data_IF_537113292063
#
_entry.id   IF_537113292063
#
_cell.length_a   1.000
_cell.length_b   1.000
_cell.length_c   1.000
_cell.angle_alpha   90.00
_cell.angle_beta   90.00
_cell.angle_gamma   90.00
#
_symmetry.space_group_name_H-M   'P 1'
#
loop_
_entity.id
_entity.type
_entity.pdbx_description
1 polymer ?
#
# COMPACT_ATOMS: atom_id res chain seq x y z
N UNK A 1 8.57 -9.30 0.30
CA UNK A 1 7.56 -9.53 1.41
C UNK A 1 6.72 -11.24 1.38
N UNK A 2 6.78 -12.07 2.59
CA UNK A 2 5.65 -13.28 2.76
C UNK A 2 5.22 -13.02 4.26
N UNK A 3 4.61 -12.65 3.96
CA UNK A 3 3.63 -12.22 5.45
C UNK A 3 3.10 -13.43 6.04
N UNK A 4 2.49 -14.26 5.76
CA UNK A 4 1.99 -15.54 6.01
C UNK A 4 2.77 -16.76 6.23
N UNK A 5 4.40 -16.45 6.05
CA UNK A 5 5.51 -17.51 6.23
C UNK A 5 6.16 -16.65 7.91
N UNK A 6 6.09 -15.08 8.25
CA UNK A 6 6.70 -14.63 9.43
C UNK A 6 6.42 -15.83 10.70
N UNK A 7 7.79 -15.90 11.30
CA UNK A 7 7.52 -16.76 12.06
C UNK A 7 7.25 -16.73 13.51
N UNK A 8 7.09 -17.39 14.60
CA UNK A 8 6.47 -17.28 16.00
C UNK A 8 7.76 -17.16 16.78
N UNK A 9 8.42 -16.03 17.10
CA UNK A 9 9.56 -16.54 18.34
C UNK A 9 9.54 -16.09 19.57
N UNK A 10 10.28 -17.13 20.23
CA UNK A 10 10.47 -17.22 21.98
C UNK A 10 11.50 -16.54 22.30
N UNK A 11 11.15 -15.29 23.10
CA UNK A 11 12.18 -14.58 22.97
C UNK A 11 13.58 -15.29 23.67
N UNK A 12 12.98 -15.85 25.06
CA UNK A 12 13.98 -16.10 25.91
C UNK A 12 14.93 -17.79 25.90
N UNK A 13 13.90 -18.07 24.92
CA UNK A 13 14.20 -19.59 24.36
C UNK A 13 16.06 -19.76 24.28
N UNK A 14 17.03 -19.28 24.24
CA UNK A 14 18.26 -18.91 23.57
C UNK A 14 18.67 -19.78 25.31
N UNK A 15 18.56 -18.43 26.27
CA UNK A 15 18.78 -19.02 27.73
C UNK A 15 18.23 -20.32 28.27
N UNK A 16 17.28 -20.33 27.97
CA UNK A 16 16.07 -21.48 28.52
C UNK A 16 15.05 -20.83 29.14
N UNK A 17 13.83 -21.42 29.12
CA UNK A 17 12.96 -21.03 30.73
C UNK A 17 13.21 -21.98 31.56
N UNK A 18 13.21 -21.66 32.71
CA UNK A 18 13.46 -22.34 33.82
C UNK A 18 12.19 -22.94 34.52
N UNK A 19 10.77 -21.74 34.91
CA UNK A 19 9.97 -22.19 35.53
C UNK A 19 8.81 -20.86 35.02
N UNK A 20 7.81 -21.02 35.04
CA UNK A 20 6.56 -20.46 34.60
C UNK A 20 6.32 -20.54 32.91
N UNK A 21 5.10 -19.65 32.82
CA UNK A 21 5.62 -19.94 30.96
C UNK A 21 5.91 -18.66 30.22
N UNK A 22 6.38 -19.37 29.43
CA UNK A 22 6.73 -18.38 28.01
C UNK A 22 5.40 -17.48 27.01
N UNK A 23 5.87 -17.08 26.83
CA UNK A 23 5.43 -15.69 25.25
C UNK A 23 5.93 -16.46 23.91
N UNK A 24 5.23 -16.92 23.42
CA UNK A 24 4.85 -16.92 21.77
C UNK A 24 4.58 -15.42 20.87
N UNK A 25 5.72 -14.97 20.38
CA UNK A 25 5.66 -13.44 19.93
C UNK A 25 5.00 -13.19 18.44
N UNK A 26 3.99 -13.68 17.76
CA UNK A 26 4.06 -13.53 16.37
C UNK A 26 5.07 -12.28 16.00
N UNK A 27 5.86 -12.11 15.37
CA UNK A 27 6.68 -11.81 14.56
C UNK A 27 5.84 -10.48 13.19
N UNK A 28 5.56 -11.15 12.79
CA UNK A 28 4.20 -10.11 12.05
C UNK A 28 3.39 -9.39 12.33
N UNK A 29 2.71 -9.24 13.79
CA UNK A 29 2.36 -8.58 14.78
C UNK A 29 3.19 -7.60 15.38
N UNK A 30 4.02 -7.90 15.86
CA UNK A 30 5.03 -7.31 16.71
C UNK A 30 6.35 -6.24 15.77
N UNK A 31 6.47 -6.96 14.68
CA UNK A 31 7.87 -5.81 14.27
C UNK A 31 7.31 -5.51 12.87
N UNK A 32 6.09 -5.74 12.51
CA UNK A 32 5.34 -4.94 11.44
C UNK A 32 4.55 -4.25 11.36
N UNK A 33 2.66 -4.73 12.58
CA UNK A 33 1.58 -3.96 12.45
C UNK A 33 1.40 -3.54 13.75
N UNK A 34 2.52 -3.61 14.21
CA UNK A 34 2.71 -3.01 16.38
C UNK A 34 3.07 -1.63 15.91
N UNK A 35 2.52 -0.55 16.39
CA UNK A 35 2.69 0.99 17.05
C UNK A 35 3.78 0.45 18.85
N UNK A 36 4.90 0.85 18.21
CA UNK A 36 6.11 0.75 19.36
C UNK A 36 6.08 1.74 20.29
N UNK A 37 5.49 3.14 19.87
CA UNK A 37 5.72 4.30 20.87
C UNK A 37 4.20 4.40 21.71
N UNK A 38 2.99 3.97 21.04
CA UNK A 38 1.80 3.73 21.93
C UNK A 38 1.54 2.05 22.20
N UNK A 39 2.37 1.61 21.86
CA UNK A 39 1.77 -0.15 22.43
C UNK A 39 0.30 -0.62 21.83
N UNK A 40 -0.27 -0.30 20.79
CA UNK A 40 -1.23 -0.96 20.32
C UNK A 40 -0.77 -1.18 18.67
N UNK A 41 -1.90 -2.14 17.94
CA UNK A 41 -1.60 -2.57 16.77
C UNK A 41 -2.25 -1.35 15.83
N UNK A 42 -1.58 -1.42 14.59
CA UNK A 42 -1.17 -0.02 13.56
C UNK A 42 -3.27 0.25 13.25
N UNK A 43 -4.02 -0.38 13.31
CA UNK A 43 -5.44 -0.44 13.22
C UNK A 43 -5.88 0.48 14.03
N UNK A 44 -5.48 1.24 15.27
CA UNK A 44 -6.18 1.81 16.10
C UNK A 44 -5.42 3.51 15.44
N UNK A 45 -4.28 3.62 14.73
CA UNK A 45 -3.69 4.42 14.27
C UNK A 45 -4.71 5.00 13.01
N UNK A 46 -5.61 3.90 12.56
CA UNK A 46 -6.72 4.29 11.60
C UNK A 46 -7.54 4.87 11.92
N UNK A 47 -8.10 4.30 13.45
CA UNK A 47 -9.47 4.49 14.33
C UNK A 47 -9.34 6.15 14.88
N UNK A 48 -7.94 6.16 15.19
CA UNK A 48 -7.49 8.13 15.63
C UNK A 48 -7.60 8.92 14.28
N UNK A 49 -7.32 8.25 13.38
CA UNK A 49 -7.68 9.40 12.35
C UNK A 49 -8.78 9.29 11.55
N UNK A 50 -9.97 8.29 11.74
CA UNK A 50 -11.33 8.79 11.75
C UNK A 50 -11.55 9.45 12.40
N UNK A 51 -11.24 9.62 13.71
CA UNK A 51 -12.00 10.73 14.88
C UNK A 51 -11.23 12.20 14.85
N UNK A 52 -10.05 11.86 14.47
CA UNK A 52 -9.60 13.27 13.79
C UNK A 52 -9.54 14.23 12.80
N UNK A 53 -9.94 13.40 11.77
CA UNK A 53 -10.69 13.91 10.72
C UNK A 53 -12.02 13.70 10.17
N UNK A 54 -12.69 13.09 11.06
CA UNK A 54 -14.37 13.24 11.41
C UNK A 54 -14.77 12.47 10.41
N UNK A 55 -14.05 11.21 10.03
CA UNK A 55 -14.72 10.09 9.03
C UNK A 55 -15.60 9.35 9.74
N UNK A 56 -16.50 9.05 8.73
CA UNK A 56 -18.00 8.10 8.92
C UNK A 56 -17.28 6.55 8.90
N UNK A 57 -17.73 5.68 9.62
CA UNK A 57 -18.04 4.48 8.83
C UNK A 57 -18.26 4.32 7.58
N UNK A 58 -19.29 4.89 7.25
CA UNK A 58 -20.24 5.27 5.54
C UNK A 58 -18.88 5.66 4.28
N UNK A 59 -18.46 6.23 5.00
CA UNK A 59 -17.19 7.20 3.91
C UNK A 59 -16.39 6.02 3.62
N UNK A 60 -15.22 5.09 4.89
CA UNK A 60 -14.47 4.53 4.67
C UNK A 60 -14.90 3.10 3.87
N UNK A 61 -16.42 2.52 4.25
CA UNK A 61 -16.77 1.46 3.81
C UNK A 61 -16.74 1.69 2.25
N UNK A 62 -17.17 2.78 1.62
CA UNK A 62 -17.36 3.69 0.35
C UNK A 62 -16.31 3.99 -0.51
N UNK A 63 -15.41 4.25 0.11
CA UNK A 63 -13.97 3.92 0.01
C UNK A 63 -13.29 2.54 -0.69
N UNK A 64 -13.24 1.73 -0.22
CA UNK A 64 -13.39 0.17 -0.20
C UNK A 64 -13.75 -0.29 -1.34
N UNK A 65 -15.39 -0.18 -1.05
CA UNK A 65 -16.30 -0.24 -2.39
C UNK A 65 -15.58 -0.04 -3.76
N UNK A 66 -15.48 1.08 -3.59
CA UNK A 66 -14.76 1.99 -4.76
C UNK A 66 -13.10 0.98 -5.32
N UNK A 67 -12.28 0.58 -4.50
CA UNK A 67 -11.07 0.03 -4.96
C UNK A 67 -11.33 -1.28 -5.28
N UNK A 68 -12.14 -1.72 -4.24
CA UNK A 68 -12.51 -3.31 -5.09
C UNK A 68 -13.14 -3.50 -6.52
N UNK A 69 -13.93 -2.06 -7.01
CA UNK A 69 -14.51 -2.21 -8.36
C UNK A 69 -13.68 -1.79 -8.89
N UNK A 70 -12.49 -0.75 -8.93
CA UNK A 70 -11.58 -0.66 -9.84
C UNK A 70 -10.69 -1.81 -9.98
N UNK A 71 -10.16 -2.17 -8.75
CA UNK A 71 -9.48 -3.14 -8.94
C UNK A 71 -10.31 -4.63 -9.63
N UNK A 72 -11.62 -4.85 -9.65
CA UNK A 72 -12.14 -6.17 -10.43
C UNK A 72 -12.19 -5.70 -11.72
N UNK A 73 -12.32 -4.71 -12.19
CA UNK A 73 -12.48 -3.83 -13.53
C UNK A 73 -11.38 -3.94 -14.41
N UNK A 74 -9.97 -3.40 -13.70
CA UNK A 74 -8.54 -3.90 -14.19
C UNK A 74 -8.33 -4.86 -14.44
N UNK A 75 -8.15 -5.91 -13.41
CA UNK A 75 -8.15 -7.53 -13.64
C UNK A 75 -8.77 -7.85 -15.03
N UNK A 76 -10.05 -7.41 -15.22
CA UNK A 76 -11.13 -7.86 -16.50
C UNK A 76 -10.66 -7.89 -18.01
N UNK A 77 -10.19 -5.98 -18.00
CA UNK A 77 -9.49 -5.80 -18.88
C UNK A 77 -8.42 -5.72 -18.97
N UNK A 78 -7.92 -6.31 -18.02
CA UNK A 78 -5.94 -7.08 -18.80
C UNK A 78 -5.55 -5.76 -17.77
N UNK A 79 -5.30 -5.12 -17.41
CA UNK A 79 -4.43 -3.79 -17.27
C UNK A 79 -3.48 -4.12 -16.48
N UNK A 80 -3.13 -5.38 -15.90
CA UNK A 80 -2.21 -5.93 -14.86
C UNK A 80 -0.85 -6.67 -15.67
N UNK A 81 -1.78 -7.54 -16.78
CA UNK A 81 -0.66 -8.12 -17.55
C UNK A 81 0.68 -7.97 -17.85
N UNK A 82 0.79 -6.54 -18.14
CA UNK A 82 1.97 -6.27 -18.47
C UNK A 82 3.27 -6.30 -17.36
N UNK A 83 2.21 -6.34 -16.35
CA UNK A 83 3.45 -6.14 -14.59
C UNK A 83 3.91 -6.92 -14.25
N UNK A 84 2.52 -8.54 -14.16
CA UNK A 84 2.44 -9.89 -13.63
C UNK A 84 3.43 -10.48 -14.29
N UNK A 85 4.64 -11.12 -13.68
CA UNK A 85 5.27 -12.44 -13.98
C UNK A 85 4.92 -13.25 -13.45
N UNK A 86 4.01 -14.39 -14.19
CA UNK A 86 4.05 -15.21 -14.21
C UNK A 86 4.53 -16.52 -13.23
N UNK A 87 4.14 -17.21 -12.20
CA UNK A 87 4.66 -18.20 -11.50
C UNK A 87 4.50 -19.63 -11.61
N UNK A 88 4.90 -20.38 -11.74
CA UNK A 88 4.90 -21.60 -11.69
C UNK A 88 5.02 -22.41 -10.24
N UNK A 89 3.70 -22.79 -9.78
CA UNK A 89 3.67 -23.49 -8.37
C UNK A 89 3.27 -24.68 -8.19
N UNK A 90 4.65 -25.79 -7.83
CA UNK A 90 3.77 -27.19 -7.82
C UNK A 90 2.80 -27.49 -7.21
N UNK A 91 1.68 -27.76 -6.98
CA UNK A 91 0.69 -28.56 -6.49
C UNK A 91 0.24 -29.77 -6.62
N UNK A 92 0.78 -30.72 -5.46
CA UNK A 92 0.91 -32.06 -5.69
C UNK A 92 1.64 -32.73 -6.53
N UNK A 93 1.02 -33.09 -7.58
CA UNK A 93 1.11 -33.74 -9.13
C UNK A 93 1.40 -32.68 -10.30
N UNK A 94 0.76 -31.46 -10.11
CA UNK A 94 0.27 -30.28 -11.10
C UNK A 94 1.41 -29.42 -10.93
N UNK A 95 1.58 -28.73 -12.26
CA UNK A 95 2.07 -27.34 -12.14
C UNK A 95 1.08 -26.31 -12.61
N UNK A 96 0.52 -25.64 -11.25
CA UNK A 96 -0.42 -24.50 -11.73
C UNK A 96 0.51 -23.10 -12.09
N UNK A 97 0.22 -22.42 -13.07
CA UNK A 97 0.62 -21.14 -13.09
C UNK A 97 -0.16 -19.60 -12.40
N UNK A 98 0.58 -19.17 -11.32
CA UNK A 98 0.10 -18.27 -10.67
C UNK A 98 -0.08 -16.63 -11.78
N UNK A 99 -1.11 -16.02 -12.25
CA UNK A 99 -0.54 -15.19 -12.97
C UNK A 99 -1.35 -13.84 -12.69
N UNK A 100 -2.63 -14.13 -11.56
CA UNK A 100 -3.59 -13.44 -11.40
C UNK A 100 -3.46 -13.11 -9.75
N UNK A 101 -3.50 -11.66 -9.45
CA UNK A 101 -4.18 -11.08 -7.92
C UNK A 101 -5.38 -11.84 -7.33
N UNK A 102 -5.66 -12.51 -6.31
CA UNK A 102 -6.76 -13.50 -5.92
C UNK A 102 -7.29 -12.24 -4.83
N UNK A 103 -7.04 -11.09 -4.86
CA UNK A 103 -7.28 -10.38 -3.68
C UNK A 103 -8.49 -9.64 -3.71
N UNK A 104 -8.84 -9.27 -5.01
CA UNK A 104 -9.80 -8.69 -5.42
C UNK A 104 -11.48 -9.69 -5.76
N UNK A 105 -12.38 -9.12 -4.96
CA UNK A 105 -13.25 -9.42 -4.51
C UNK A 105 -14.66 -8.39 -5.27
N UNK A 106 -15.30 -9.13 -6.66
CA UNK A 106 -16.14 -8.68 -7.51
C UNK A 106 -17.59 -8.89 -6.55
N UNK A 107 -18.44 -8.05 -6.54
CA UNK A 107 -19.39 -7.94 -6.40
C UNK A 107 -19.86 -7.45 -4.64
N UNK A 108 -18.29 -7.04 -4.10
CA UNK A 108 -18.77 -5.90 -2.96
C UNK A 108 -19.25 -4.63 -2.89
N UNK A 109 -20.15 -4.80 -2.27
CA UNK A 109 -21.61 -4.02 -1.75
C UNK A 109 -20.79 -2.99 -0.28
N UNK A 110 -21.80 -1.81 -0.20
CA UNK A 110 -22.17 -1.34 0.78
C UNK A 110 -22.79 -2.02 2.08
N UNK A 111 -23.80 -2.64 1.65
CA UNK A 111 -24.78 -3.07 2.74
C UNK A 111 -23.96 -4.68 2.99
N UNK A 112 -22.99 -5.46 2.05
CA UNK A 112 -21.99 -6.46 2.38
C UNK A 112 -20.82 -5.37 3.30
N UNK A 113 -20.32 -4.89 3.86
CA UNK A 113 -19.47 -4.36 4.29
C UNK A 113 -19.82 -3.36 5.56
N UNK A 114 -21.34 -2.84 6.10
CA UNK A 114 -21.70 -2.33 6.93
C UNK A 114 -22.22 -3.44 7.81
N UNK A 115 -21.90 -4.96 7.33
CA UNK A 115 -22.32 -6.29 8.06
C UNK A 115 -21.16 -6.61 8.99
N UNK A 116 -20.34 -6.19 8.41
CA UNK A 116 -18.79 -6.45 8.94
C UNK A 116 -18.47 -5.76 10.54
N UNK A 117 -17.87 -6.64 11.11
CA UNK A 117 -17.93 -5.91 12.81
C UNK A 117 -16.55 -5.29 12.72
N UNK A 118 -16.74 -3.93 13.48
CA UNK A 118 -15.29 -3.20 13.87
C UNK A 118 -13.92 -4.32 14.67
N UNK A 119 -12.79 -3.87 14.55
CA UNK A 119 -12.23 -4.88 14.65
C UNK A 119 -11.50 -4.45 16.23
N UNK A 120 -11.17 -3.33 16.37
CA UNK A 120 -11.25 -2.56 18.07
C UNK A 120 -12.97 -1.81 18.44
N UNK A 121 -13.10 -2.20 19.37
CA UNK A 121 -14.68 -1.88 19.82
C UNK A 121 -14.65 -0.27 19.74
N UNK A 122 -15.62 0.06 19.49
CA UNK A 122 -16.09 1.34 19.24
C UNK A 122 -15.09 1.68 18.57
N UNK A 123 -14.29 1.28 17.33
CA UNK A 123 -13.80 1.71 16.29
C UNK A 123 -14.47 1.88 14.76
N UNK A 124 -13.58 2.31 13.88
CA UNK A 124 -14.29 1.99 12.72
C UNK A 124 -13.89 0.99 11.48
N UNK A 125 -12.56 0.87 11.75
CA UNK A 125 -11.82 -0.52 11.01
C UNK A 125 -12.41 -1.44 11.29
N UNK A 126 -12.67 -2.07 9.69
CA UNK A 126 -12.99 -3.54 8.98
C UNK A 126 -12.43 -4.34 8.77
N UNK A 127 -12.75 -5.83 8.62
CA UNK A 127 -11.58 -6.75 7.68
C UNK A 127 -12.09 -5.75 6.22
N UNK A 128 -12.89 -5.40 5.94
CA UNK A 128 -13.69 -4.81 4.72
C UNK A 128 -12.90 -3.26 4.01
N UNK A 129 -12.52 -2.31 5.04
CA UNK A 129 -12.02 -1.08 5.04
C UNK A 129 -10.50 -0.67 5.18
N UNK A 130 -9.87 -1.99 5.70
CA UNK A 130 -8.01 -2.33 5.96
C UNK A 130 -8.11 -3.35 4.89
N UNK A 131 -6.24 -2.83 4.17
CA UNK A 131 -5.61 -4.04 3.33
C UNK A 131 -5.33 -5.23 4.40
N UNK A 132 -5.33 -6.37 3.02
CA UNK A 132 -5.48 -7.36 3.90
C UNK A 132 -3.71 -8.02 3.97
N UNK A 133 -3.52 -9.28 4.97
CA UNK A 133 -2.48 -9.77 5.11
C UNK A 133 -1.66 -10.48 3.73
N UNK A 134 -1.08 -10.27 3.35
CA UNK A 134 -0.43 -10.38 1.55
C UNK A 134 1.09 -11.24 1.86
N UNK A 135 1.23 -12.19 1.07
CA UNK A 135 2.29 -12.30 0.17
C UNK A 135 2.74 -11.41 -1.25
N UNK A 136 3.62 -10.86 -1.24
CA UNK A 136 4.08 -10.12 -2.80
C UNK A 136 5.56 -9.83 -3.03
N UNK A 137 5.97 -9.63 -4.27
CA UNK A 137 7.04 -9.86 -4.65
C UNK A 137 7.18 -8.73 -5.81
N UNK A 138 7.84 -7.43 -5.52
CA UNK A 138 8.33 -6.81 -6.91
C UNK A 138 9.57 -6.08 -7.11
N UNK A 139 9.74 -5.74 -8.24
CA UNK A 139 11.26 -5.61 -8.64
C UNK A 139 11.07 -4.46 -9.74
N UNK A 140 12.42 -3.60 -9.34
CA UNK A 140 12.50 -2.62 -10.50
C UNK A 140 13.91 -2.44 -10.92
N UNK A 141 14.22 -2.14 -12.24
CA UNK A 141 15.73 -1.83 -12.23
C UNK A 141 16.16 -0.73 -12.19
N UNK A 142 17.15 -0.10 -11.55
CA UNK A 142 17.65 1.46 -11.65
C UNK A 142 18.61 1.36 -12.20
N UNK A 143 19.18 2.68 -13.08
CA UNK A 143 20.81 2.73 -13.39
C UNK A 143 20.60 3.84 -14.02
N UNK A 144 22.06 4.05 -14.15
CA UNK A 144 21.99 6.03 -14.55
C UNK A 144 21.85 5.77 -16.48
N UNK A 145 21.54 6.88 -16.78
CA UNK A 145 20.78 7.43 -18.23
C UNK A 145 22.03 7.03 -18.84
N UNK A 146 23.53 7.35 -18.81
CA UNK A 146 24.63 6.81 -19.31
C UNK A 146 24.56 5.32 -19.72
N UNK A 147 24.04 4.30 -18.59
CA UNK A 147 24.22 2.90 -18.60
C UNK A 147 22.97 2.19 -19.23
N UNK A 148 21.84 3.25 -19.43
CA UNK A 148 20.48 2.79 -20.00
C UNK A 148 21.02 3.23 -21.72
N UNK A 149 21.59 4.45 -22.10
CA UNK A 149 22.33 4.23 -23.38
C UNK A 149 23.44 3.41 -23.81
N UNK A 150 24.28 2.75 -22.97
CA UNK A 150 25.71 1.82 -23.12
C UNK A 150 24.54 0.49 -23.63
N UNK A 151 23.77 0.03 -22.84
CA UNK A 151 23.22 -1.02 -22.81
C UNK A 151 21.46 -0.81 -24.00
N UNK A 152 21.85 -0.17 -24.49
CA UNK A 152 20.27 0.18 -25.50
C UNK A 152 18.85 -0.05 -24.90
N UNK A 153 19.16 0.51 -23.59
CA UNK A 153 17.72 0.41 -22.94
C UNK A 153 16.68 1.56 -22.51
N UNK A 154 15.50 1.37 -23.05
CA UNK A 154 14.41 2.72 -23.15
C UNK A 154 14.52 2.38 -21.99
N UNK A 155 14.44 3.34 -20.78
CA UNK A 155 13.83 3.74 -19.51
C UNK A 155 12.43 3.90 -19.99
N UNK A 156 11.56 3.00 -18.64
CA UNK A 156 10.02 4.07 -18.50
C UNK A 156 9.53 4.79 -18.18
N UNK A 157 10.74 5.81 -16.83
CA UNK A 157 10.24 6.90 -16.37
C UNK A 157 11.87 7.11 -15.84
N UNK A 158 12.11 8.47 -15.70
CA UNK A 158 13.28 8.79 -14.90
C UNK A 158 12.79 9.32 -13.87
N UNK A 159 13.36 8.76 -12.19
CA UNK A 159 13.22 9.29 -11.10
C UNK A 159 13.72 10.93 -11.21
N UNK A 160 12.95 11.06 -11.11
CA UNK A 160 13.11 13.14 -10.46
C UNK A 160 13.62 13.41 -8.93
N UNK A 161 12.75 13.15 -7.77
CA UNK A 161 13.27 12.97 -6.36
C UNK A 161 12.45 12.10 -5.79
N UNK A 162 12.37 11.77 -4.65
CA UNK A 162 11.92 11.79 -3.36
C UNK A 162 12.61 11.91 -2.04
N UNK A 163 11.25 11.96 -1.00
CA UNK A 163 11.74 12.74 0.30
C UNK A 163 11.14 11.53 1.20
N UNK A 164 11.64 11.48 2.51
CA UNK A 164 10.57 11.19 3.69
C UNK A 164 10.31 12.01 4.50
N UNK A 165 8.80 11.93 5.14
CA UNK A 165 8.09 12.71 6.02
C UNK A 165 8.14 12.26 7.56
N UNK A 166 8.36 12.87 8.53
CA UNK A 166 7.53 12.29 9.67
C UNK A 166 6.19 13.35 10.13
N UNK A 167 5.25 12.18 11.07
CA UNK A 167 4.61 12.62 11.61
C UNK A 167 4.09 11.97 12.99
N UNK A 168 3.42 12.20 13.91
CA UNK A 168 2.85 11.46 15.13
C UNK A 168 2.41 10.22 14.71
N UNK A 169 2.92 9.29 15.75
CA UNK A 169 3.41 7.71 15.14
C UNK A 169 1.90 7.17 15.37
N UNK A 170 1.10 8.23 16.55
CA UNK A 170 -0.74 7.78 16.87
C UNK A 170 -1.43 7.82 15.17
N UNK A 171 -1.19 8.64 14.37
CA UNK A 171 -1.25 9.03 13.30
C UNK A 171 -0.79 8.57 12.11
N UNK A 172 0.03 7.24 11.95
CA UNK A 172 0.91 7.01 10.98
C UNK A 172 0.95 7.34 9.39
N UNK A 173 -0.48 6.98 9.46
CA UNK A 173 -1.38 6.62 8.03
C UNK A 173 -1.12 8.34 7.65
N UNK A 174 -0.74 9.25 7.79
CA UNK A 174 -0.76 10.83 7.19
C UNK A 174 0.48 10.99 6.99
N UNK A 175 1.52 9.93 7.22
CA UNK A 175 3.24 9.78 6.95
C UNK A 175 2.98 10.39 5.13
N UNK A 176 2.29 10.15 4.35
CA UNK A 176 2.52 10.89 2.66
C UNK A 176 2.16 12.34 2.65
N UNK A 177 1.48 12.82 3.62
CA UNK A 177 1.49 14.41 3.77
C UNK A 177 2.47 14.86 3.60
N UNK A 178 3.20 14.54 4.69
CA UNK A 178 4.64 15.34 5.25
C UNK A 178 5.31 14.67 4.42
N UNK A 179 5.44 13.54 3.43
CA UNK A 179 6.60 13.25 2.21
C UNK A 179 6.36 13.88 1.28
N UNK A 180 4.78 13.90 1.12
CA UNK A 180 4.18 14.45 -0.67
C UNK A 180 4.79 15.86 -0.62
N UNK A 181 4.59 16.83 0.99
CA UNK A 181 4.87 18.00 0.33
C UNK A 181 6.38 18.58 0.58
N UNK A 182 7.18 17.31 1.32
CA UNK A 182 8.30 17.50 1.16
C UNK A 182 9.08 17.62 -0.47
N UNK A 183 8.54 16.54 -1.15
CA UNK A 183 9.12 15.62 -2.57
C UNK A 183 8.77 17.27 -3.86
N UNK A 184 7.41 17.87 -3.45
CA UNK A 184 6.76 18.93 -4.21
C UNK A 184 7.91 19.88 -3.99
N UNK A 185 7.73 20.31 -2.74
CA UNK A 185 9.13 21.66 -2.14
C UNK A 185 10.05 21.10 -2.92
N UNK A 186 10.98 19.86 -2.90
CA UNK A 186 12.36 20.02 -3.49
C UNK A 186 12.15 19.79 -4.95
N UNK A 187 11.12 19.94 -5.75
CA UNK A 187 10.92 19.71 -7.66
C UNK A 187 10.39 21.19 -7.49
N UNK A 188 9.89 21.92 -6.97
CA UNK A 188 8.81 23.36 -7.47
C UNK A 188 8.19 22.41 -8.17
N UNK A 189 7.03 21.27 -8.14
CA UNK A 189 6.29 20.78 -8.41
C UNK A 189 4.98 21.38 -7.24
N UNK A 190 3.89 21.21 -7.82
CA UNK A 190 2.35 20.81 -7.55
C UNK A 190 2.00 19.52 -7.85
N UNK A 191 0.70 19.43 -7.07
CA UNK A 191 0.18 18.27 -6.67
C UNK A 191 -1.04 18.44 -8.28
N UNK A 192 -1.29 19.40 -8.69
CA UNK A 192 -1.69 19.13 -9.89
C UNK A 192 -1.25 19.00 -11.08
N UNK A 193 0.26 18.90 -11.36
CA UNK A 193 1.16 18.28 -12.37
C UNK A 193 1.09 17.34 -12.07
N UNK A 194 0.64 16.57 -11.12
CA UNK A 194 0.53 14.82 -11.08
C UNK A 194 -0.59 14.65 -12.42
N UNK A 195 -0.07 13.66 -13.65
CA UNK A 195 -0.87 12.98 -14.32
C UNK A 195 -1.56 11.72 -13.40
N UNK A 196 -0.70 10.81 -12.65
CA UNK A 196 -1.21 9.96 -12.12
C UNK A 196 -0.52 9.62 -10.49
N UNK A 197 -1.42 9.46 -9.59
CA UNK A 197 -0.64 8.75 -8.21
C UNK A 197 -1.24 7.48 -7.93
N UNK A 198 -0.06 7.03 -7.47
CA UNK A 198 -0.39 5.63 -6.65
C UNK A 198 -0.10 5.81 -5.09
N UNK A 199 -1.14 6.16 -4.39
CA UNK A 199 -1.28 6.46 -2.45
C UNK A 199 -1.54 4.92 -2.39
N UNK A 200 -0.75 4.24 -1.54
CA UNK A 200 -0.96 2.83 -0.93
C UNK A 200 -2.12 2.85 0.15
N UNK A 201 -3.14 2.07 -0.02
CA UNK A 201 -4.46 1.83 0.37
C UNK A 201 -4.01 0.68 1.83
N UNK A 202 -3.07 1.39 2.84
CA UNK A 202 -3.24 0.43 3.79
C UNK A 202 -4.17 0.54 4.94
N UNK A 203 -5.22 1.47 4.72
CA UNK A 203 -6.29 1.66 5.57
C UNK A 203 -7.56 2.55 4.70
N UNK A 204 -8.56 2.36 4.49
CA UNK A 204 -9.72 3.52 3.79
C UNK A 204 -9.43 4.79 4.40
N UNK A 205 -9.80 4.81 5.88
CA UNK A 205 -9.26 6.25 6.51
C UNK A 205 -8.29 7.24 6.46
N UNK A 206 -6.86 6.29 6.61
CA UNK A 206 -5.56 6.81 5.87
C UNK A 206 -5.89 7.61 4.65
N UNK A 207 -6.08 6.74 3.55
CA UNK A 207 -5.90 7.16 2.11
C UNK A 207 -7.04 8.49 2.10
N UNK A 208 -8.48 8.04 2.86
CA UNK A 208 -8.86 9.43 2.85
C UNK A 208 -8.85 10.72 3.28
N UNK A 209 -7.96 10.57 4.16
CA UNK A 209 -7.74 11.55 5.14
C UNK A 209 -6.06 12.36 4.35
N UNK A 210 -5.30 11.51 3.77
CA UNK A 210 -4.29 12.01 2.86
C UNK A 210 -4.70 12.61 1.61
N UNK A 211 -5.65 12.31 1.23
CA UNK A 211 -6.80 12.56 -0.19
C UNK A 211 -6.99 14.05 0.19
N UNK A 212 -7.85 14.23 1.17
CA UNK A 212 -8.55 15.11 1.50
C UNK A 212 -6.99 16.90 1.84
N UNK A 213 -5.91 16.44 2.95
CA UNK A 213 -5.31 17.46 3.17
C UNK A 213 -4.31 17.53 2.03
N UNK A 214 -3.68 16.77 0.70
CA UNK A 214 -2.84 16.92 -0.11
C UNK A 214 -3.96 17.35 -1.19
N UNK A 215 -5.24 17.56 -1.36
CA UNK A 215 -6.54 17.84 -2.61
C UNK A 215 -5.99 17.17 -3.63
N UNK A 216 -6.28 15.67 -3.31
CA UNK A 216 -6.02 15.00 -4.58
C UNK A 216 -7.47 14.49 -5.54
N UNK A 217 -6.80 14.99 -6.91
CA UNK A 217 -8.07 14.49 -7.51
C UNK A 217 -8.18 13.09 -7.97
N UNK A 218 -9.25 12.72 -7.11
CA UNK A 218 -9.02 10.87 -7.25
C UNK A 218 -9.94 10.37 -8.64
N UNK A 219 -9.85 11.29 -9.75
CA UNK A 219 -9.70 10.72 -10.73
C UNK A 219 -8.76 10.08 -11.28
N UNK A 220 -7.22 10.65 -10.54
CA UNK A 220 -6.13 10.51 -10.92
C UNK A 220 -5.60 9.47 -10.18
N UNK A 221 -6.30 8.95 -8.89
CA UNK A 221 -5.98 8.58 -7.86
C UNK A 221 -5.63 7.02 -8.37
N UNK A 222 -4.85 6.26 -8.03
CA UNK A 222 -5.42 4.32 -7.58
C UNK A 222 -5.93 4.11 -8.60
N UNK A 223 -6.00 4.24 -9.80
CA UNK A 223 -6.82 4.26 -11.11
C UNK A 223 -7.42 2.72 -11.53
N UNK A 224 -6.68 1.92 -10.91
CA UNK A 224 -6.95 0.86 -11.27
C UNK A 224 -6.92 -0.04 -9.57
N UNK A 225 -7.33 0.72 -9.09
CA UNK A 225 -7.40 0.27 -7.15
C UNK A 225 -6.30 -0.01 -6.61
N UNK A 226 -6.74 -0.02 -5.17
CA UNK A 226 -5.08 -0.22 -4.43
C UNK A 226 -5.17 -1.45 -3.82
N UNK A 227 -4.36 -1.49 -2.46
CA UNK A 227 -3.98 -2.25 -1.81
C UNK A 227 -5.01 -3.03 -0.78
N UNK A 228 -6.49 -2.32 -0.49
CA UNK A 228 -7.46 -2.43 -0.02
C UNK A 228 -8.08 -3.87 -0.93
N UNK A 229 -8.18 -3.69 -2.41
CA UNK A 229 -8.56 -4.82 -3.02
C UNK A 229 -7.14 -6.09 -3.51
N UNK A 230 -6.08 -5.24 -3.97
CA UNK A 230 -4.92 -6.14 -4.30
C UNK A 230 -3.81 -6.75 -3.68
N UNK A 231 -3.93 -6.12 -1.96
CA UNK A 231 -3.58 -6.47 -0.65
C UNK A 231 -2.53 -5.91 -0.84
N UNK A 232 -1.58 -5.60 0.40
CA UNK A 232 -0.50 -4.81 1.38
C UNK A 232 0.36 -5.79 1.89
N UNK A 233 1.86 -6.49 0.91
CA UNK A 233 2.55 -7.15 1.44
C UNK A 233 3.54 -5.80 1.73
N UNK A 234 3.78 -5.79 3.06
CA UNK A 234 4.32 -4.37 3.17
C UNK A 234 5.80 -4.02 3.39
N UNK A 235 6.48 -5.14 2.97
CA UNK A 235 7.83 -4.94 2.38
C UNK A 235 8.22 -4.53 0.87
N UNK A 236 7.50 -5.16 0.39
CA UNK A 236 6.93 -5.25 -0.96
C UNK A 236 6.18 -3.99 -1.88
N UNK A 237 5.20 -3.38 -1.17
CA UNK A 237 4.25 -2.42 -1.71
C UNK A 237 5.10 -1.24 -2.28
N UNK A 238 5.76 -0.31 -1.62
CA UNK A 238 6.35 0.43 -2.14
C UNK A 238 6.90 0.07 -3.27
N UNK A 239 8.09 -0.99 -3.66
CA UNK A 239 7.83 -0.89 -5.44
C UNK A 239 6.93 -1.60 -6.18
N UNK A 240 5.96 -2.47 -5.64
CA UNK A 240 4.63 -2.56 -6.58
C UNK A 240 4.06 -1.72 -6.46
N UNK A 241 3.25 -0.20 -5.98
CA UNK A 241 2.85 0.88 -6.34
C UNK A 241 3.72 1.67 -7.40
N UNK A 242 4.69 1.79 -6.96
CA UNK A 242 5.83 2.19 -8.11
C UNK A 242 5.57 2.08 -9.93
N UNK A 243 6.00 0.16 -9.65
CA UNK A 243 5.50 -0.98 -10.88
C UNK A 243 4.08 -0.33 -11.60
N UNK A 244 3.01 -0.48 -10.73
CA UNK A 244 1.94 -0.04 -10.97
C UNK A 244 2.00 0.91 -11.77
N UNK A 245 1.89 1.99 -10.98
CA UNK A 245 2.02 3.44 -11.67
C UNK A 245 3.19 3.70 -12.85
N UNK A 246 4.57 3.46 -13.26
CA UNK A 246 5.22 3.36 -13.99
C UNK A 246 4.23 2.21 -15.52
N UNK A 247 3.34 1.34 -15.07
CA UNK A 247 2.88 0.76 -16.51
C UNK A 247 1.63 1.34 -17.02
N UNK A 248 1.04 2.35 -15.88
CA UNK A 248 -0.14 2.53 -16.38
C UNK A 248 -0.01 4.31 -16.87
N UNK A 249 1.03 5.07 -16.40
CA UNK A 249 1.56 6.07 -16.98
C UNK A 249 1.78 5.66 -18.14
N UNK A 250 2.60 4.33 -18.73
CA UNK A 250 2.99 3.99 -20.36
C UNK A 250 1.75 3.94 -20.60
N UNK A 251 0.86 3.41 -20.13
CA UNK A 251 -0.62 2.83 -21.41
C UNK A 251 -1.51 3.99 -21.32
N UNK A 252 -1.63 5.26 -20.58
CA UNK A 252 -2.24 6.55 -20.95
C UNK A 252 -1.22 7.57 -20.98
N UNK A 253 -0.35 7.54 -21.63
CA UNK A 253 0.54 8.92 -22.02
C UNK A 253 1.01 9.59 -21.31
N UNK A 254 1.02 9.13 -20.32
CA UNK A 254 1.33 10.24 -18.78
C UNK A 254 2.49 10.59 -18.85
N UNK A 255 2.79 12.10 -18.34
CA UNK A 255 3.91 12.45 -18.18
C UNK A 255 4.19 12.22 -16.80
N UNK A 256 3.86 12.88 -15.80
CA UNK A 256 4.28 12.66 -14.33
C UNK A 256 3.39 11.46 -13.66
N UNK A 257 4.28 11.11 -12.68
CA UNK A 257 3.72 10.36 -11.53
C UNK A 257 3.86 10.53 -9.93
N UNK A 258 3.51 10.11 -9.48
CA UNK A 258 3.79 10.05 -8.10
C UNK A 258 3.15 8.78 -7.44
N UNK A 259 4.30 8.43 -6.58
CA UNK A 259 3.97 7.11 -5.70
C UNK A 259 4.40 7.78 -4.19
N UNK A 260 3.06 7.33 -3.12
CA UNK A 260 3.61 7.44 -1.92
C UNK A 260 2.86 6.52 -1.36
N UNK A 261 3.43 6.11 0.13
CA UNK A 261 2.90 5.00 0.87
C UNK A 261 3.55 5.71 2.60
N UNK A 262 2.57 5.60 3.89
CA UNK A 262 2.69 5.65 4.78
C UNK A 262 3.67 4.05 5.89
N UNK A 263 4.01 4.54 6.42
CA UNK A 263 5.34 3.62 7.12
C UNK A 263 4.98 4.09 8.89
N UNK A 264 4.86 2.67 9.16
CA UNK A 264 4.84 2.49 11.08
C UNK A 264 6.05 3.18 11.75
N UNK A 265 5.09 4.06 13.11
CA UNK A 265 6.32 4.54 13.80
C UNK A 265 6.00 6.19 13.07
N UNK A 266 5.10 6.54 12.22
CA UNK A 266 5.01 7.87 12.12
C UNK A 266 5.86 8.46 10.72
N UNK A 267 5.76 7.73 9.95
CA UNK A 267 6.80 8.18 8.54
C UNK A 267 5.90 7.83 7.13
N UNK A 268 6.39 8.77 6.40
CA UNK A 268 5.97 8.87 4.99
C UNK A 268 7.37 8.57 4.04
N UNK A 269 6.69 8.11 2.57
CA UNK A 269 8.12 8.32 1.71
C UNK A 269 6.85 8.42 0.49
N UNK A 270 7.47 9.32 -0.54
CA UNK A 270 7.02 9.88 -1.50
C UNK A 270 8.17 9.83 -2.97
N UNK A 271 7.88 9.32 -3.95
CA UNK A 271 8.59 9.83 -5.03
C UNK A 271 7.70 10.34 -6.18
N UNK A 272 8.61 11.29 -6.90
CA UNK A 272 8.28 11.80 -8.36
C UNK A 272 8.94 10.92 -9.34
N UNK A 273 8.39 10.30 -10.71
CA UNK A 273 8.26 9.75 -11.91
C UNK A 273 8.18 10.52 -12.82
N UNK A 274 8.96 10.97 -13.94
CA UNK A 274 8.95 11.64 -15.51
C UNK A 274 9.12 10.92 -16.78
N UNK A 275 8.14 10.93 -17.28
CA UNK A 275 8.16 10.30 -18.96
C UNK A 275 8.62 11.51 -19.96
N UNK A 276 9.32 10.57 -20.88
CA UNK A 276 9.62 11.57 -22.19
C UNK A 276 8.09 11.99 -23.04
#
# INVERSE_FOLDING_TARGET
>A
ESMSRAPYALPNARFGYRMNNGTLVDTMVNDALWDAFNNYHMIKTADNICEQWGLTREEIDQFAVNSQAKATKAQEEGRFKDEIVPVEVKVKKNTVIVDTDEGPRPGTTMEGLAKLRTINPDGFVTAGNASGINDGAAAIVVMSEEKAKELGVKPMATWVAGALGGVDPSIMGIGPVASTKKVLAKTGLTIDDMDLIEANEAFAAQSIAVARDLKFDMSKVNVNGGAIALGHPVGASGCRILVTLLHEMAKRDAKRGLATLCIGGGMGCSTVVERD
#
